data_IF_269445819106
#
_entry.id   IF_269445819106
#
_cell.length_a   1.000
_cell.length_b   1.000
_cell.length_c   1.000
_cell.angle_alpha   90.00
_cell.angle_beta   90.00
_cell.angle_gamma   90.00
#
_symmetry.space_group_name_H-M   'P 1'
#
loop_
_entity.id
_entity.type
_entity.pdbx_description
1 polymer ?
#
# COMPACT_ATOMS: atom_id res chain seq x y z
N UNK A 1 -9.59 -20.91 -24.23
CA UNK A 1 -9.34 -19.50 -23.73
C UNK A 1 -7.78 -19.41 -23.02
N UNK A 2 -7.77 -17.79 -23.60
CA UNK A 2 -5.98 -17.37 -23.04
C UNK A 2 -6.25 -16.81 -21.49
N UNK A 3 -5.59 -17.59 -20.84
CA UNK A 3 -5.62 -17.58 -19.55
C UNK A 3 -4.96 -16.36 -18.77
N UNK A 4 -4.19 -15.28 -19.78
CA UNK A 4 -3.72 -14.14 -19.57
C UNK A 4 -4.74 -12.92 -19.75
N UNK A 5 -5.41 -13.10 -21.19
CA UNK A 5 -6.33 -12.68 -20.91
C UNK A 5 -8.12 -12.54 -19.86
N UNK A 6 -7.92 -14.22 -19.37
CA UNK A 6 -8.91 -14.07 -18.14
C UNK A 6 -8.44 -13.47 -16.87
N UNK A 7 -7.05 -13.95 -16.48
CA UNK A 7 -6.51 -13.32 -15.10
C UNK A 7 -6.45 -11.49 -15.51
N UNK A 8 -6.82 -10.99 -16.84
CA UNK A 8 -6.17 -9.74 -16.82
C UNK A 8 -8.23 -9.67 -16.58
N UNK A 9 -8.72 -9.61 -17.09
CA UNK A 9 -9.66 -9.34 -17.34
C UNK A 9 -10.74 -9.61 -15.89
N UNK A 10 -10.04 -9.94 -15.09
CA UNK A 10 -10.64 -10.64 -13.33
C UNK A 10 -10.10 -9.41 -12.56
N UNK A 11 -8.67 -9.54 -12.43
CA UNK A 11 -7.97 -8.20 -12.33
C UNK A 11 -8.16 -6.75 -12.25
N UNK A 12 -8.46 -6.68 -13.47
CA UNK A 12 -9.43 -5.12 -13.91
C UNK A 12 -10.43 -5.06 -13.28
N UNK A 13 -11.50 -6.10 -13.80
CA UNK A 13 -12.80 -5.63 -12.73
C UNK A 13 -12.52 -6.08 -11.49
N UNK A 14 -11.78 -6.26 -10.77
CA UNK A 14 -11.27 -6.62 -9.20
C UNK A 14 -10.90 -5.34 -8.85
N UNK A 15 -10.05 -4.60 -9.48
CA UNK A 15 -9.43 -3.37 -9.53
C UNK A 15 -10.46 -2.03 -9.57
N UNK A 16 -11.32 -2.51 -10.50
CA UNK A 16 -12.19 -1.39 -10.72
C UNK A 16 -13.34 -1.46 -9.71
N UNK A 17 -13.67 -2.27 -9.04
CA UNK A 17 -14.38 -2.52 -8.04
C UNK A 17 -14.37 -2.61 -6.54
N UNK A 18 -12.89 -2.35 -6.23
CA UNK A 18 -12.24 -2.62 -4.73
C UNK A 18 -13.08 -1.24 -4.50
N UNK A 19 -13.74 -1.29 -3.65
CA UNK A 19 -13.98 0.02 -2.56
C UNK A 19 -13.93 -0.25 -1.11
N UNK A 20 -12.83 0.13 -0.58
CA UNK A 20 -12.19 -0.06 0.90
C UNK A 20 -10.61 -0.56 0.93
N UNK A 21 -10.14 -0.55 0.29
CA UNK A 21 -8.58 -0.71 0.12
C UNK A 21 -8.67 -2.11 0.35
N UNK A 22 -7.04 -2.44 0.52
CA UNK A 22 -6.56 -3.44 -0.19
C UNK A 22 -6.74 -4.83 0.78
N UNK A 23 -7.39 -4.84 1.98
CA UNK A 23 -7.74 -5.64 2.67
C UNK A 23 -9.50 -5.94 1.39
N UNK A 24 -9.88 -5.12 1.52
CA UNK A 24 -11.37 -5.54 0.41
C UNK A 24 -11.05 -5.72 -1.19
N UNK A 25 -9.97 -6.33 -1.30
CA UNK A 25 -9.69 -7.01 -2.98
C UNK A 25 -9.33 -8.20 -2.10
N UNK A 26 -8.77 -8.48 -0.92
CA UNK A 26 -8.53 -10.44 -0.33
C UNK A 26 -9.86 -11.41 -0.88
N UNK A 27 -10.71 -10.63 -0.38
CA UNK A 27 -11.94 -12.06 -0.56
C UNK A 27 -12.80 -11.88 -2.06
N UNK A 28 -12.63 -10.77 -2.43
CA UNK A 28 -13.16 -10.61 -4.38
C UNK A 28 -11.85 -11.87 -4.67
N UNK A 29 -10.49 -11.41 -4.38
CA UNK A 29 -9.76 -12.53 -5.10
C UNK A 29 -9.80 -13.86 -4.96
N UNK A 30 -10.07 -13.64 -3.36
CA UNK A 30 -9.90 -15.47 -2.98
C UNK A 30 -11.18 -16.22 -3.97
N UNK A 31 -12.49 -15.37 -3.64
CA UNK A 31 -13.53 -16.04 -4.12
C UNK A 31 -13.46 -16.21 -5.80
N UNK A 32 -13.03 -15.03 -6.42
CA UNK A 32 -12.61 -15.95 -8.00
C UNK A 32 -11.72 -16.80 -8.41
N UNK A 33 -10.64 -16.49 -7.67
CA UNK A 33 -9.18 -17.01 -8.52
C UNK A 33 -9.18 -18.52 -7.60
N UNK A 34 -10.25 -19.11 -6.14
CA UNK A 34 -10.10 -20.29 -4.95
C UNK A 34 -11.18 -20.64 -5.91
N UNK A 35 -12.08 -20.24 -5.35
CA UNK A 35 -13.45 -20.59 -5.06
C UNK A 35 -14.38 -20.71 -6.59
N UNK A 36 -14.31 -20.11 -7.54
CA UNK A 36 -15.06 -19.98 -8.87
C UNK A 36 -13.83 -21.14 -10.03
N UNK A 37 -12.50 -20.50 -10.02
CA UNK A 37 -12.59 -20.59 -11.02
C UNK A 37 -10.93 -21.97 -10.48
N UNK A 38 -10.92 -22.26 -8.89
CA UNK A 38 -9.47 -23.31 -8.74
C UNK A 38 -8.49 -23.19 -9.44
N UNK A 39 -7.97 -21.80 -9.49
CA UNK A 39 -6.88 -21.73 -10.23
C UNK A 39 -5.64 -22.03 -9.17
N UNK A 40 -5.96 -21.80 -7.91
CA UNK A 40 -4.88 -22.01 -6.58
C UNK A 40 -5.43 -22.69 -5.97
N UNK A 41 -5.17 -23.14 -4.95
CA UNK A 41 -5.32 -24.06 -4.05
C UNK A 41 -5.83 -23.27 -2.51
N UNK A 42 -6.35 -23.35 -1.80
CA UNK A 42 -7.04 -22.21 -0.67
C UNK A 42 -5.54 -22.23 0.56
N UNK A 43 -4.93 -22.82 0.24
CA UNK A 43 -3.77 -23.14 1.13
C UNK A 43 -2.20 -22.30 0.65
N UNK A 44 -2.65 -22.75 -1.06
CA UNK A 44 -1.25 -21.88 -1.72
C UNK A 44 -1.71 -19.95 -1.75
N UNK A 45 -3.44 -19.75 -1.33
CA UNK A 45 -3.42 -18.58 -1.76
C UNK A 45 -3.32 -17.59 -0.14
N UNK A 46 -3.40 -18.86 1.41
CA UNK A 46 -3.10 -18.12 2.25
C UNK A 46 -1.49 -17.55 2.01
N UNK A 47 -0.84 -18.92 1.63
CA UNK A 47 0.36 -18.41 1.05
C UNK A 47 1.15 -17.07 0.79
N UNK A 48 0.55 -17.11 -0.71
CA UNK A 48 0.79 -15.71 -1.26
C UNK A 48 0.14 -14.41 -0.70
N UNK A 49 -1.22 -14.47 -0.01
CA UNK A 49 -1.43 -13.29 1.01
C UNK A 49 -0.49 -13.22 1.68
N UNK A 50 -0.01 -14.27 2.57
CA UNK A 50 1.43 -13.79 3.99
C UNK A 50 2.87 -13.27 3.30
N UNK A 51 2.83 -13.35 2.41
CA UNK A 51 4.07 -13.20 1.50
C UNK A 51 4.03 -11.54 1.02
N UNK A 52 2.78 -11.21 0.19
CA UNK A 52 1.72 -10.08 -0.11
C UNK A 52 2.03 -8.98 1.15
N UNK A 53 1.63 -9.20 2.21
CA UNK A 53 1.83 -8.84 3.34
C UNK A 53 3.35 -8.04 3.89
N UNK A 54 4.26 -8.90 3.74
CA UNK A 54 5.60 -9.32 3.92
C UNK A 54 6.21 -8.10 3.25
N UNK A 55 6.02 -8.52 1.94
CA UNK A 55 6.75 -6.95 0.88
C UNK A 55 6.13 -6.17 0.93
N UNK A 56 6.76 -5.15 1.11
CA UNK A 56 6.38 -3.38 0.91
C UNK A 56 5.62 -2.66 -0.20
N UNK A 57 4.55 -2.52 0.20
CA UNK A 57 3.87 -2.05 -1.28
C UNK A 57 2.42 -1.83 -0.59
N UNK A 58 1.57 -1.53 -1.86
CA UNK A 58 0.48 -2.13 -1.35
C UNK A 58 -0.34 -3.23 -1.73
N UNK A 59 -0.66 -3.71 -1.11
CA UNK A 59 -1.34 -5.20 -0.75
C UNK A 59 -2.05 -5.86 -1.91
N UNK A 60 -3.00 -5.18 -2.38
CA UNK A 60 -3.71 -5.10 -3.40
C UNK A 60 -2.85 -5.70 -4.69
N UNK A 61 -2.16 -4.77 -5.21
CA UNK A 61 -0.70 -5.32 -6.24
C UNK A 61 0.23 -6.35 -6.06
N UNK A 62 0.94 -6.72 -4.70
CA UNK A 62 1.80 -7.53 -4.25
C UNK A 62 0.52 -8.69 -4.66
N UNK A 63 -0.53 -9.00 -3.94
CA UNK A 63 -1.22 -10.31 -3.76
C UNK A 63 -1.38 -10.50 -5.22
N UNK A 64 -1.53 -9.71 -6.59
CA UNK A 64 -1.73 -9.84 -7.41
C UNK A 64 -1.02 -10.63 -8.69
N UNK A 65 0.11 -9.73 -8.34
CA UNK A 65 2.14 -10.02 -9.10
C UNK A 65 1.91 -11.26 -8.30
N UNK A 66 1.70 -11.91 -7.17
CA UNK A 66 2.40 -13.13 -6.77
C UNK A 66 1.53 -14.25 -7.20
N UNK A 67 -0.07 -14.31 -7.24
CA UNK A 67 -0.87 -14.85 -7.47
C UNK A 67 -0.56 -14.70 -9.74
N UNK A 68 -0.24 -13.70 -10.07
CA UNK A 68 0.09 -14.00 -11.11
C UNK A 68 1.56 -14.78 -11.68
N UNK A 69 2.31 -14.64 -10.62
CA UNK A 69 3.00 -15.36 -10.95
C UNK A 69 3.08 -17.36 -10.55
N UNK A 70 2.23 -17.34 -9.79
CA UNK A 70 2.00 -18.46 -9.53
C UNK A 70 1.09 -19.55 -10.57
N UNK A 71 0.10 -18.38 -11.82
CA UNK A 71 -0.27 -18.74 -12.45
C UNK A 71 0.89 -18.75 -13.70
N UNK A 72 1.12 -17.83 -14.27
CA UNK A 72 2.00 -18.19 -15.83
C UNK A 72 3.52 -17.53 -15.07
N UNK A 73 4.06 -17.76 -14.48
CA UNK A 73 5.23 -16.68 -13.80
C UNK A 73 5.31 -15.41 -14.03
N UNK A 74 6.46 -14.73 -14.69
CA UNK A 74 6.84 -13.22 -14.99
C UNK A 74 5.67 -13.00 -15.53
N UNK A 75 5.48 -13.42 -16.57
CA UNK A 75 4.48 -12.98 -17.73
C UNK A 75 2.63 -12.82 -16.74
N UNK A 76 2.93 -13.68 -16.33
CA UNK A 76 0.97 -14.07 -15.44
C UNK A 76 1.27 -12.67 -14.66
N UNK A 77 2.25 -12.30 -13.44
CA UNK A 77 2.67 -11.40 -13.08
C UNK A 77 2.84 -10.09 -13.47
N UNK A 78 3.18 -9.62 -14.59
CA UNK A 78 2.96 -8.36 -15.69
C UNK A 78 1.39 -7.94 -15.75
N UNK A 79 0.77 -9.10 -15.89
CA UNK A 79 -0.58 -9.11 -16.84
C UNK A 79 -1.44 -8.88 -15.71
N UNK A 80 -1.49 -9.70 -14.58
CA UNK A 80 -2.54 -9.03 -13.61
C UNK A 80 -1.92 -8.07 -12.60
N UNK A 81 -0.78 -7.33 -12.56
CA UNK A 81 -0.18 -6.52 -11.93
C UNK A 81 -1.01 -5.11 -12.61
N UNK A 82 -0.82 -5.09 -14.41
CA UNK A 82 -1.45 -4.29 -15.06
C UNK A 82 -2.87 -4.51 -14.83
N UNK A 83 -3.66 -5.78 -15.02
CA UNK A 83 -5.15 -5.53 -14.87
C UNK A 83 -5.35 -4.97 -13.73
N UNK A 84 -5.03 -5.00 -12.37
CA UNK A 84 -5.07 -4.63 -11.43
C UNK A 84 -5.13 -2.58 -11.05
N UNK A 85 -3.71 -2.54 -12.09
CA UNK A 85 -3.32 -0.66 -11.78
C UNK A 85 -4.29 -0.23 -12.90
N UNK A 86 -4.58 -0.88 -14.27
CA UNK A 86 -5.09 -0.02 -15.17
C UNK A 86 -6.37 0.70 -14.87
N UNK A 87 -7.25 -0.03 -14.36
CA UNK A 87 -8.52 0.93 -14.33
C UNK A 87 -8.57 2.24 -13.48
N UNK A 88 -7.83 1.98 -11.86
CA UNK A 88 -7.81 3.24 -11.17
C UNK A 88 -6.97 4.21 -12.36
N UNK A 89 -6.11 3.97 -13.08
CA UNK A 89 -4.93 4.94 -13.40
C UNK A 89 -5.57 5.45 -14.89
N UNK A 90 -6.73 4.78 -15.68
CA UNK A 90 -7.36 4.73 -17.02
C UNK A 90 -8.35 6.30 -16.23
N UNK A 91 -9.15 5.81 -15.05
CA UNK A 91 -10.10 6.86 -14.25
C UNK A 91 -9.49 8.71 -13.99
N UNK A 92 -8.35 8.03 -13.14
CA UNK A 92 -7.62 9.26 -12.78
C UNK A 92 -6.93 9.96 -14.17
N UNK A 93 -6.73 9.52 -15.26
CA UNK A 93 -6.42 9.83 -16.69
C UNK A 93 -7.78 10.40 -17.06
N UNK A 94 -8.34 10.19 -17.34
CA UNK A 94 -9.90 10.38 -17.88
C UNK A 94 -10.12 11.85 -16.66
N UNK A 95 -9.85 11.93 -15.67
CA UNK A 95 -10.68 12.96 -14.64
C UNK A 95 -9.58 14.12 -14.74
N UNK A 96 -8.24 13.84 -14.89
CA UNK A 96 -6.99 14.62 -15.71
C UNK A 96 -7.55 15.56 -16.58
N UNK A 97 -7.43 14.62 -17.69
CA UNK A 97 -7.81 15.14 -19.36
C UNK A 97 -9.16 16.20 -19.55
N UNK A 98 -9.94 16.03 -18.79
CA UNK A 98 -10.94 16.70 -18.51
C UNK A 98 -10.78 18.09 -17.52
N UNK A 99 -10.56 17.39 -16.44
CA UNK A 99 -10.59 18.80 -15.52
C UNK A 99 -9.21 20.03 -16.44
N UNK A 100 -8.55 19.82 -17.49
CA UNK A 100 -7.74 21.07 -17.81
C UNK A 100 -8.84 21.59 -18.85
N UNK A 101 -10.12 21.17 -19.30
CA UNK A 101 -10.47 21.45 -20.00
C UNK A 101 -11.37 22.98 -18.98
N UNK A 102 -12.15 22.55 -17.93
CA UNK A 102 -12.98 23.23 -17.15
C UNK A 102 -12.10 23.37 -16.24
N UNK A 103 -10.39 23.63 -15.65
CA UNK A 103 -9.95 24.41 -14.95
C UNK A 103 -10.27 26.07 -14.20
N UNK A 104 -10.78 26.82 -15.31
CA UNK A 104 -11.03 27.97 -15.20
C UNK A 104 -12.44 28.29 -14.70
N UNK A 105 -12.93 27.21 -14.18
CA UNK A 105 -14.71 27.42 -13.61
C UNK A 105 -14.42 28.36 -11.90
N UNK A 106 -14.70 28.59 -12.08
CA UNK A 106 -14.47 29.22 -10.15
C UNK A 106 -15.41 28.43 -9.58
N UNK A 107 -16.51 27.91 -10.04
CA UNK A 107 -17.14 26.69 -9.16
C UNK A 107 -16.01 25.17 -8.91
N UNK A 108 -15.40 25.34 -9.85
CA UNK A 108 -14.25 23.57 -9.83
C UNK A 108 -13.39 23.88 -8.70
N UNK A 109 -12.50 24.94 -8.68
CA UNK A 109 -11.75 25.70 -8.48
C UNK A 109 -11.62 25.51 -7.03
N UNK A 110 -13.44 26.20 -6.36
CA UNK A 110 -13.75 26.22 -4.74
C UNK A 110 -14.14 24.55 -4.58
N UNK A 111 -14.11 23.55 -5.21
CA UNK A 111 -14.21 22.26 -4.78
C UNK A 111 -13.12 21.97 -5.21
N UNK A 112 -11.61 21.89 -5.59
CA UNK A 112 -10.86 21.48 -5.54
C UNK A 112 -10.36 21.96 -3.98
N UNK A 113 -10.23 23.42 -4.09
CA UNK A 113 -9.77 23.93 -2.66
C UNK A 113 -10.39 23.22 -1.40
N UNK A 114 -11.57 22.35 -1.81
CA UNK A 114 -12.73 21.49 -0.66
C UNK A 114 -11.86 19.83 -0.26
N UNK A 115 -11.29 19.90 -1.74
CA UNK A 115 -10.80 18.45 -1.95
C UNK A 115 -9.63 18.29 -0.87
N UNK A 116 -8.63 19.46 -1.11
CA UNK A 116 -6.88 19.58 -0.63
C UNK A 116 -7.24 19.21 0.93
N UNK A 117 -7.85 19.66 1.71
CA UNK A 117 -7.64 18.91 3.54
C UNK A 117 -8.49 18.02 3.56
N UNK A 118 -9.68 17.32 2.49
CA UNK A 118 -10.35 16.13 2.62
C UNK A 118 -8.83 15.08 2.43
N UNK A 119 -7.79 14.95 1.62
CA UNK A 119 -6.86 14.49 1.14
C UNK A 119 -5.84 14.48 1.90
N UNK A 120 -5.84 15.53 3.30
CA UNK A 120 -4.82 15.78 3.88
C UNK A 120 -5.34 14.36 5.06
N UNK A 121 -6.71 14.59 5.21
CA UNK A 121 -7.34 14.31 6.66
C UNK A 121 -7.06 12.51 5.95
N UNK A 122 -7.61 12.22 5.02
CA UNK A 122 -7.24 10.21 4.17
C UNK A 122 -5.99 9.88 4.72
N UNK A 123 -4.92 10.99 4.41
CA UNK A 123 -3.34 10.45 4.43
C UNK A 123 -3.11 10.57 6.58
N UNK A 124 -4.10 11.64 6.84
CA UNK A 124 -3.52 11.60 8.36
C UNK A 124 -4.04 10.75 9.25
N UNK A 125 -5.41 9.95 8.78
CA UNK A 125 -5.95 9.08 9.36
C UNK A 125 -5.75 7.63 9.95
N UNK A 126 -5.00 6.79 8.19
CA UNK A 126 -4.34 5.91 8.22
C UNK A 126 -3.07 6.08 9.13
N UNK A 127 -2.39 7.07 9.22
CA UNK A 127 -1.19 7.44 9.41
C UNK A 127 -1.04 7.40 11.40
N UNK A 128 -1.66 8.05 11.99
CA UNK A 128 -2.54 8.01 13.49
C UNK A 128 -2.71 6.16 13.82
N UNK A 129 -3.32 5.97 12.94
CA UNK A 129 -4.01 4.78 13.16
C UNK A 129 -2.66 3.98 13.28
N UNK A 130 -1.79 3.98 12.38
CA UNK A 130 -0.46 3.00 12.39
C UNK A 130 0.23 3.65 13.64
N UNK A 131 0.84 4.68 13.81
CA UNK A 131 1.60 5.74 15.43
C UNK A 131 0.59 4.75 16.51
N UNK A 132 -0.49 4.86 16.73
CA UNK A 132 -1.07 3.79 18.05
C UNK A 132 -0.31 2.79 17.69
N UNK A 133 -1.00 1.53 16.53
CA UNK A 133 -0.51 0.61 16.57
C UNK A 133 0.84 0.11 16.63
N UNK A 134 1.56 1.27 16.40
CA UNK A 134 3.49 1.22 16.56
C UNK A 134 3.37 1.55 18.26
N UNK A 135 2.76 2.14 19.13
CA UNK A 135 2.69 2.26 20.62
C UNK A 135 3.66 3.71 21.04
N UNK A 136 3.69 4.41 20.02
CA UNK A 136 4.28 5.95 20.21
C UNK A 136 3.90 6.36 21.56
N UNK A 137 4.49 6.36 22.36
CA UNK A 137 4.21 7.00 23.61
C UNK A 137 5.06 8.37 23.73
N UNK A 138 4.67 9.09 24.82
CA UNK A 138 5.28 10.51 25.14
C UNK A 138 6.86 10.77 24.90
N UNK A 139 7.34 9.70 25.21
CA UNK A 139 8.91 9.48 25.02
C UNK A 139 9.39 9.03 23.45
N UNK A 140 8.35 8.73 23.07
CA UNK A 140 8.90 8.72 21.42
C UNK A 140 8.39 9.71 20.34
N UNK A 141 7.14 9.94 20.76
CA UNK A 141 6.73 11.13 19.92
C UNK A 141 7.52 12.30 19.29
N UNK A 142 8.67 12.17 19.77
CA UNK A 142 10.29 13.25 18.97
C UNK A 142 10.33 12.71 17.94
N UNK A 143 10.42 11.13 17.78
CA UNK A 143 11.07 10.53 16.32
C UNK A 143 10.31 11.19 15.27
N UNK A 144 9.03 11.07 15.37
CA UNK A 144 8.57 10.50 14.20
C UNK A 144 8.14 12.51 14.06
N UNK A 145 8.35 13.29 15.06
CA UNK A 145 8.15 15.21 14.88
C UNK A 145 9.50 15.58 14.50
N UNK A 146 10.23 15.24 14.92
CA UNK A 146 12.10 15.40 14.41
C UNK A 146 11.75 15.61 12.99
N UNK A 147 11.27 13.83 12.92
CA UNK A 147 11.84 13.51 11.31
C UNK A 147 10.31 14.32 10.60
N UNK A 148 9.52 14.81 10.34
CA UNK A 148 8.73 15.63 9.98
C UNK A 148 9.32 17.06 9.47
N UNK A 149 10.03 17.98 10.63
CA UNK A 149 10.38 18.52 10.74
C UNK A 149 11.64 18.95 9.81
N UNK A 150 12.52 17.77 9.69
CA UNK A 150 13.77 17.61 9.33
C UNK A 150 13.18 17.31 7.60
N UNK A 151 12.35 16.81 6.86
CA UNK A 151 11.60 16.75 5.50
C UNK A 151 10.95 17.75 5.54
N UNK A 152 10.79 18.80 5.86
CA UNK A 152 9.82 20.33 6.09
C UNK A 152 10.49 21.44 6.06
N UNK A 153 11.64 21.14 6.68
CA UNK A 153 12.49 22.17 6.91
C UNK A 153 13.87 22.57 6.15
N UNK A 154 14.23 21.10 6.00
CA UNK A 154 15.85 20.80 5.67
C UNK A 154 15.85 20.75 4.40
N UNK A 155 14.43 19.78 3.83
CA UNK A 155 14.45 19.51 2.28
C UNK A 155 15.59 17.95 2.21
N UNK A 156 15.40 17.37 3.67
CA UNK A 156 15.86 16.18 3.63
C UNK A 156 15.46 15.33 3.01
N UNK A 157 15.60 14.33 2.13
CA UNK A 157 15.41 13.25 1.68
C UNK A 157 14.92 11.99 2.44
N UNK A 158 13.79 11.64 2.30
CA UNK A 158 13.04 10.80 3.92
C UNK A 158 14.08 9.46 3.50
N UNK A 159 14.75 8.95 2.38
CA UNK A 159 15.19 7.95 2.12
C UNK A 159 16.70 7.84 3.24
N UNK A 160 16.65 8.62 3.40
CA UNK A 160 17.98 9.11 4.81
C UNK A 160 17.40 8.78 5.96
N UNK A 161 16.45 9.37 6.32
CA UNK A 161 15.93 9.45 7.57
C UNK A 161 15.60 7.78 8.05
N UNK A 162 14.86 7.51 6.88
CA UNK A 162 14.42 5.75 7.23
C UNK A 162 15.58 5.10 7.66
N UNK A 163 16.92 5.61 6.58
CA UNK A 163 17.91 4.81 6.76
C UNK A 163 18.31 4.57 8.24
N UNK A 164 18.40 5.96 8.48
CA UNK A 164 19.21 6.24 9.91
C UNK A 164 18.00 5.96 11.01
N UNK A 165 16.97 6.27 10.65
CA UNK A 165 15.92 5.37 11.86
C UNK A 165 15.89 3.86 11.96
N UNK A 166 16.14 3.27 10.93
CA UNK A 166 16.16 1.76 10.68
C UNK A 166 17.98 1.43 11.71
N UNK A 167 18.89 1.93 10.82
CA UNK A 167 20.17 1.46 11.92
C UNK A 167 20.65 2.10 13.47
N UNK A 168 19.56 3.26 13.95
CA UNK A 168 19.35 3.97 14.91
C UNK A 168 18.62 2.63 16.05
N UNK A 169 17.74 2.54 14.90
CA UNK A 169 16.73 1.03 15.88
C UNK A 169 17.46 0.05 16.18
N UNK A 170 17.92 -0.18 15.27
CA UNK A 170 18.82 -1.75 15.17
C UNK A 170 20.10 -1.79 16.36
N UNK A 171 21.13 -0.40 16.09
CA UNK A 171 21.93 -0.45 17.91
C UNK A 171 21.24 -0.43 18.59
N UNK A 172 20.39 0.37 19.13
CA UNK A 172 19.28 0.48 20.23
C UNK A 172 19.16 -0.72 20.75
N UNK A 173 18.29 -1.69 19.74
CA UNK A 173 17.83 -2.78 19.84
C UNK A 173 19.25 -3.97 20.43
N UNK A 174 20.30 -3.78 19.93
CA UNK A 174 21.56 -4.39 20.20
C UNK A 174 22.05 -4.31 21.30
N UNK A 175 21.87 -2.92 22.30
CA UNK A 175 22.24 -2.18 23.57
C UNK A 175 21.54 -2.48 24.57
N UNK A 176 20.21 -2.56 24.83
CA UNK A 176 19.05 -3.14 25.21
C UNK A 176 18.65 -4.57 25.56
N UNK A 177 19.15 -5.66 24.53
CA UNK A 177 19.62 -6.80 24.64
C UNK A 177 20.69 -7.34 25.35
N UNK A 178 21.68 -6.68 25.70
CA UNK A 178 22.60 -6.36 26.81
C UNK A 178 22.12 -6.16 28.67
N UNK A 179 21.31 -5.74 28.34
CA UNK A 179 20.75 -5.00 29.79
C UNK A 179 20.38 -6.45 30.16
N UNK A 180 19.74 -7.40 29.41
CA UNK A 180 18.65 -8.27 30.36
C UNK A 180 19.32 -9.46 30.56
N UNK A 181 20.95 -9.50 30.25
CA UNK A 181 21.51 -10.81 30.98
C UNK A 181 22.29 -10.68 32.00
N UNK A 182 22.35 -9.60 32.93
CA UNK A 182 22.36 -9.73 34.12
C UNK A 182 21.90 -10.05 35.15
N UNK A 183 21.14 -11.46 35.24
CA UNK A 183 20.26 -11.74 36.55
C UNK A 183 20.85 -11.18 37.94
N UNK A 184 20.67 -9.82 38.49
CA UNK A 184 20.74 -9.57 39.87
C UNK A 184 20.26 -10.82 40.71
N UNK A 185 21.65 -11.54 41.29
CA UNK A 185 21.06 -12.55 42.30
C UNK A 185 19.82 -12.06 43.20
#
# INVERSE_FOLDING_TARGET
>A
MNIYLESFGIFFKIGAFTIGGGYAMVPLIENEIVTKRKWIAQEDFIDLLAISQSAPGILAVNISIFIGYKLRGIRGSIVTALGTILPSFIIILAIALFFHSFKDNPIVERIFKGIRPAVVALIAAPTFTMGRSAKINRYNLWIPVVSALLIWLLGFSPIWIIIAAGVGGFLWGKFKKVESEHPRL
#
